data_IF_522087105688
#
_entry.id   IF_522087105688
#
_cell.length_a   1.000
_cell.length_b   1.000
_cell.length_c   1.000
_cell.angle_alpha   90.00
_cell.angle_beta   90.00
_cell.angle_gamma   90.00
#
_symmetry.space_group_name_H-M   'P 1'
#
loop_
_entity.id
_entity.type
_entity.pdbx_description
1 polymer ?
#
# COMPACT_ATOMS: atom_id res chain seq x y z
N UNK A 1 -21.64 53.00 -23.32
CA UNK A 1 -21.09 51.83 -24.34
C UNK A 1 -20.76 50.35 -23.35
N UNK A 2 -21.36 49.16 -23.15
CA UNK A 2 -20.98 48.03 -22.28
C UNK A 2 -21.10 47.25 -23.04
N UNK A 3 -20.42 46.34 -23.03
CA UNK A 3 -20.62 44.85 -23.01
C UNK A 3 -18.98 44.13 -22.45
N UNK A 4 -18.78 44.57 -21.33
CA UNK A 4 -17.88 43.51 -20.44
C UNK A 4 -18.07 42.08 -21.17
N UNK A 5 -17.15 41.32 -21.42
CA UNK A 5 -16.77 40.02 -21.91
C UNK A 5 -16.85 39.32 -20.43
N UNK A 6 -18.08 38.98 -20.04
CA UNK A 6 -17.45 37.75 -18.60
C UNK A 6 -17.31 36.47 -19.88
N UNK A 7 -16.17 36.02 -20.04
CA UNK A 7 -15.75 34.60 -20.47
C UNK A 7 -16.07 33.82 -19.33
N UNK A 8 -17.61 32.84 -19.58
CA UNK A 8 -17.92 31.87 -18.19
C UNK A 8 -17.37 30.81 -18.75
N UNK A 9 -16.42 30.35 -17.63
CA UNK A 9 -15.62 28.93 -18.43
C UNK A 9 -16.71 28.05 -17.89
N UNK A 10 -16.56 27.19 -18.86
CA UNK A 10 -17.35 25.70 -18.78
C UNK A 10 -16.45 25.16 -17.38
N UNK A 11 -17.02 24.63 -16.54
CA UNK A 11 -16.48 23.52 -14.90
C UNK A 11 -16.45 22.05 -15.68
N UNK A 12 -15.73 21.28 -15.64
CA UNK A 12 -16.18 19.81 -15.93
C UNK A 12 -15.39 19.46 -15.11
N UNK A 13 -16.25 18.46 -14.02
CA UNK A 13 -15.53 17.13 -12.93
C UNK A 13 -15.53 15.83 -13.26
N UNK A 14 -14.18 15.13 -12.85
CA UNK A 14 -14.47 14.02 -13.03
C UNK A 14 -13.92 12.86 -12.04
N UNK A 15 -14.51 11.90 -11.68
CA UNK A 15 -14.35 11.29 -10.76
C UNK A 15 -13.28 10.19 -11.07
N UNK A 16 -12.23 9.38 -10.47
CA UNK A 16 -12.01 8.63 -10.93
C UNK A 16 -11.25 7.63 -9.90
N UNK A 17 -11.34 6.34 -10.16
CA UNK A 17 -10.46 5.15 -8.82
C UNK A 17 -9.76 4.82 -9.45
N UNK A 18 -8.47 4.34 -8.46
CA UNK A 18 -7.34 3.94 -9.22
C UNK A 18 -6.96 3.24 -7.95
N UNK A 19 -5.97 2.09 -8.45
CA UNK A 19 -5.55 1.31 -6.75
C UNK A 19 -4.20 1.05 -7.77
N UNK A 20 -2.78 1.33 -7.11
CA UNK A 20 -1.66 1.12 -7.61
C UNK A 20 -1.61 -0.46 -7.56
N UNK A 21 -1.11 -1.20 -8.35
CA UNK A 21 -0.75 -2.71 -8.44
C UNK A 21 0.59 -2.53 -7.15
N UNK A 22 0.65 -4.29 -6.89
CA UNK A 22 1.52 -4.30 -6.00
C UNK A 22 2.78 -4.07 -6.72
N UNK A 23 4.03 -3.94 -5.64
CA UNK A 23 5.25 -3.02 -6.70
C UNK A 23 5.59 -1.79 -6.36
N UNK A 24 4.51 -0.85 -6.14
CA UNK A 24 4.28 0.59 -6.06
C UNK A 24 5.02 0.86 -4.27
N UNK A 25 4.40 -0.35 -3.21
CA UNK A 25 4.51 0.04 -2.00
C UNK A 25 6.07 0.42 -1.18
N UNK A 26 5.60 1.80 -0.72
CA UNK A 26 6.67 2.92 -0.11
C UNK A 26 7.19 3.79 -1.14
N UNK A 27 7.03 3.67 -2.51
CA UNK A 27 7.10 4.80 -3.64
C UNK A 27 6.58 5.75 -3.49
N UNK A 28 6.62 7.01 -4.24
CA UNK A 28 6.13 8.57 -4.26
C UNK A 28 6.01 8.11 -5.71
N UNK A 29 4.58 8.26 -6.43
CA UNK A 29 4.11 8.35 -7.71
C UNK A 29 3.52 9.94 -8.32
N UNK A 30 4.06 10.15 -9.34
CA UNK A 30 3.45 11.26 -9.82
C UNK A 30 2.37 11.25 -10.74
N UNK A 31 1.26 11.43 -10.61
CA UNK A 31 0.00 11.25 -11.71
C UNK A 31 -0.30 13.03 -12.03
N UNK A 32 -0.54 12.86 -13.15
CA UNK A 32 -0.81 13.93 -14.01
C UNK A 32 -2.20 13.58 -15.26
N UNK A 33 -2.73 14.90 -14.63
CA UNK A 33 -4.06 15.06 -15.60
C UNK A 33 -3.96 15.62 -16.39
N UNK A 34 -4.15 15.95 -18.13
CA UNK A 34 -4.53 16.74 -19.05
C UNK A 34 -5.81 17.31 -19.47
N UNK A 35 -6.81 18.19 -19.40
CA UNK A 35 -7.27 18.69 -19.78
C UNK A 35 -7.41 18.95 -21.39
N UNK A 36 -8.30 17.94 -22.38
CA UNK A 36 -8.35 18.66 -23.83
C UNK A 36 -9.78 18.83 -24.11
N UNK A 37 -10.37 19.57 -24.95
CA UNK A 37 -10.96 19.56 -26.01
C UNK A 37 -11.69 18.71 -26.58
N UNK A 38 -13.26 18.75 -27.24
CA UNK A 38 -13.80 17.21 -27.42
C UNK A 38 -12.79 17.29 -28.96
N UNK A 39 -12.43 18.24 -29.46
CA UNK A 39 -11.76 18.29 -30.78
C UNK A 39 -10.38 17.84 -30.65
N UNK A 40 -9.59 17.63 -29.42
CA UNK A 40 -8.68 17.57 -29.75
C UNK A 40 -7.44 18.50 -30.03
N UNK A 41 -7.98 20.08 -30.24
CA UNK A 41 -6.51 20.61 -31.03
C UNK A 41 -6.22 21.58 -30.09
N UNK A 42 -7.19 21.59 -28.54
CA UNK A 42 -6.78 23.10 -26.96
C UNK A 42 -6.27 21.47 -26.35
N UNK A 43 -5.45 22.13 -25.42
CA UNK A 43 -4.95 21.14 -24.29
C UNK A 43 -4.66 22.34 -22.97
N UNK A 44 -5.29 22.20 -21.78
CA UNK A 44 -4.67 23.13 -20.92
C UNK A 44 -3.61 22.01 -19.92
N UNK A 45 -2.79 22.77 -19.10
CA UNK A 45 -1.54 22.29 -18.94
C UNK A 45 -2.11 21.45 -18.32
N UNK A 46 -0.65 20.34 -17.46
CA UNK A 46 -1.53 18.99 -16.92
C UNK A 46 -1.43 19.79 -15.63
N UNK A 47 -2.67 19.20 -14.87
CA UNK A 47 -2.25 19.30 -13.05
C UNK A 47 -1.74 18.05 -12.99
N UNK A 48 -0.62 17.85 -11.83
CA UNK A 48 -0.01 17.04 -11.28
C UNK A 48 -0.43 17.19 -9.77
N UNK A 49 -0.33 15.52 -9.39
CA UNK A 49 -0.22 15.46 -7.85
C UNK A 49 0.59 14.23 -7.62
N UNK A 50 1.66 14.23 -6.39
CA UNK A 50 2.66 12.90 -5.72
C UNK A 50 1.43 12.20 -5.03
N UNK A 51 1.48 10.66 -4.98
CA UNK A 51 1.06 9.88 -4.25
C UNK A 51 1.86 9.62 -3.68
N UNK A 52 1.81 9.43 -2.36
CA UNK A 52 2.72 8.39 -1.36
C UNK A 52 1.73 7.26 -1.57
N UNK A 53 2.61 6.02 -1.80
CA UNK A 53 1.66 4.92 -1.34
C UNK A 53 2.22 3.85 -0.03
N UNK A 54 1.30 3.73 0.55
CA UNK A 54 1.74 3.34 2.00
C UNK A 54 2.04 1.77 2.04
N UNK A 55 3.01 1.91 2.51
CA UNK A 55 4.25 1.12 2.69
C UNK A 55 3.70 -0.44 3.88
N UNK A 56 3.63 -1.35 4.07
CA UNK A 56 3.15 -2.19 4.61
C UNK A 56 1.41 -2.56 5.08
N UNK A 57 0.95 -2.17 3.53
CA UNK A 57 -0.31 -2.49 3.54
C UNK A 57 -0.86 -2.86 2.44
N UNK A 58 -2.19 -3.29 2.47
CA UNK A 58 -2.31 -4.44 1.70
C UNK A 58 -4.65 -4.06 1.54
N UNK A 59 -4.39 -3.12 0.02
CA UNK A 59 -5.83 -3.37 -0.53
C UNK A 59 -6.60 -4.56 -1.00
N UNK A 60 -7.55 -4.90 0.12
CA UNK A 60 -8.34 -5.87 0.06
C UNK A 60 -8.98 -6.30 -1.24
N UNK A 61 -9.35 -6.86 -2.00
CA UNK A 61 -10.15 -6.96 -3.06
C UNK A 61 -11.70 -7.63 -2.88
N UNK A 62 -12.55 -8.06 -3.70
CA UNK A 62 -14.08 -8.56 -3.59
C UNK A 62 -13.68 -9.90 -3.20
N UNK A 63 -14.44 -10.59 -2.12
CA UNK A 63 -14.16 -11.77 -2.21
C UNK A 63 -13.17 -12.55 -1.78
N UNK A 64 -12.23 -11.49 -1.64
CA UNK A 64 -10.93 -12.15 -0.06
C UNK A 64 -11.19 -12.16 0.83
N UNK A 65 -10.51 -13.17 1.89
CA UNK A 65 -10.46 -13.62 3.31
C UNK A 65 -8.98 -13.77 3.39
N UNK A 66 -8.56 -13.29 5.29
CA UNK A 66 -7.32 -12.90 5.67
C UNK A 66 -6.70 -14.01 5.25
N UNK A 67 -7.62 -15.68 5.27
CA UNK A 67 -6.92 -16.73 4.96
C UNK A 67 -5.86 -16.73 3.79
N UNK A 68 -6.76 -16.26 2.93
CA UNK A 68 -6.58 -16.07 1.33
C UNK A 68 -5.30 -15.08 1.20
N UNK A 69 -5.34 -14.09 1.93
CA UNK A 69 -4.33 -13.21 1.64
C UNK A 69 -2.88 -13.74 2.44
N UNK A 70 -3.20 -14.30 3.58
CA UNK A 70 -2.22 -14.94 4.12
C UNK A 70 -1.28 -15.84 3.54
N UNK A 71 -2.18 -16.96 2.84
CA UNK A 71 -1.55 -17.88 1.68
C UNK A 71 -0.61 -17.10 0.64
N UNK A 72 -1.52 -16.00 0.06
CA UNK A 72 -0.50 -15.44 -0.83
C UNK A 72 0.50 -14.73 -0.54
N UNK A 73 0.69 -13.94 0.23
CA UNK A 73 1.42 -13.08 0.61
C UNK A 73 2.62 -13.42 1.84
N UNK A 74 2.21 -14.88 2.26
CA UNK A 74 3.46 -14.95 3.53
C UNK A 74 3.47 -16.63 2.99
N UNK A 75 2.67 -17.34 2.23
CA UNK A 75 2.92 -18.78 1.85
C UNK A 75 1.96 -19.71 2.81
N UNK A 76 2.00 -18.97 4.28
CA UNK A 76 1.08 -19.46 5.28
C UNK A 76 -0.27 -19.86 5.60
N UNK A 77 -1.19 -20.07 6.38
CA UNK A 77 -2.45 -20.48 6.72
C UNK A 77 -2.53 -19.66 8.03
N UNK A 78 -1.39 -18.66 9.05
CA UNK A 78 -1.66 -18.26 9.93
C UNK A 78 -2.65 -16.53 9.91
N UNK A 79 -3.64 -16.80 8.90
CA UNK A 79 -4.33 -15.17 8.93
C UNK A 79 -4.50 -14.59 10.31
N UNK A 80 -4.57 -15.20 11.72
CA UNK A 80 -4.81 -14.40 12.98
C UNK A 80 -3.77 -13.12 13.23
N UNK A 81 -2.23 -13.18 12.41
CA UNK A 81 -1.80 -12.33 12.31
C UNK A 81 -2.21 -11.62 11.47
N UNK A 82 -2.91 -11.46 10.56
CA UNK A 82 -3.33 -9.79 9.96
C UNK A 82 -4.32 -9.79 10.98
N UNK A 83 -5.45 -10.68 11.33
CA UNK A 83 -6.65 -10.38 12.61
C UNK A 83 -5.93 -9.77 13.70
N UNK A 84 -4.39 -10.06 14.16
CA UNK A 84 -4.00 -9.32 15.29
C UNK A 84 -3.25 -7.84 15.25
N UNK A 85 -2.77 -7.71 13.53
CA UNK A 85 -3.04 -6.42 13.45
C UNK A 85 -3.80 -5.49 12.92
N UNK A 86 -4.93 -5.85 12.78
CA UNK A 86 -6.12 -5.03 12.45
C UNK A 86 -7.31 -5.25 13.29
N UNK A 87 -7.64 -5.51 14.49
CA UNK A 87 -8.15 -6.37 15.46
C UNK A 87 -8.52 -4.82 16.14
N UNK A 88 -7.69 -3.81 16.48
CA UNK A 88 -7.75 -2.88 17.24
C UNK A 88 -8.11 -1.53 16.10
N UNK A 89 -8.51 -0.26 16.97
CA UNK A 89 -8.90 1.01 16.14
C UNK A 89 -7.39 1.76 16.25
N UNK A 90 -6.76 1.73 15.30
CA UNK A 90 -5.27 2.89 14.88
C UNK A 90 -5.75 4.51 14.54
N UNK A 91 -7.07 4.49 14.66
CA UNK A 91 -6.99 5.83 14.38
C UNK A 91 -7.20 6.40 12.75
N UNK A 92 -6.74 5.79 11.92
CA UNK A 92 -6.48 5.94 10.51
C UNK A 92 -7.38 6.24 9.99
N UNK A 93 -8.12 6.51 9.27
CA UNK A 93 -9.35 6.73 8.58
C UNK A 93 -9.72 6.20 7.04
N UNK A 94 -8.30 5.29 6.81
CA UNK A 94 -8.23 4.42 5.23
C UNK A 94 -7.81 3.05 5.75
N UNK A 95 -8.09 2.49 7.20
CA UNK A 95 -7.99 1.33 7.70
C UNK A 95 -9.32 1.17 8.01
N UNK A 96 -9.46 -0.06 8.19
CA UNK A 96 -11.36 -0.92 8.88
C UNK A 96 -10.82 -1.69 9.92
N UNK A 97 -11.03 -1.63 11.80
CA UNK A 97 -11.09 -2.34 12.36
C UNK A 97 -11.78 -3.47 12.22
N UNK A 98 -10.98 -4.77 11.84
CA UNK A 98 -11.45 -6.35 12.33
C UNK A 98 -12.50 -6.67 13.00
N UNK A 99 -13.56 -6.37 13.42
CA UNK A 99 -14.21 -6.99 14.23
C UNK A 99 -14.40 -8.84 14.64
N UNK A 100 -14.46 -9.47 13.16
CA UNK A 100 -14.66 -10.48 13.50
C UNK A 100 -13.91 -11.21 12.33
N UNK A 101 -12.64 -12.28 12.44
CA UNK A 101 -11.55 -12.71 11.61
C UNK A 101 -12.54 -13.27 10.07
N UNK A 102 -13.53 -14.12 10.39
CA UNK A 102 -14.45 -14.45 9.31
C UNK A 102 -15.25 -13.72 8.68
N UNK A 103 -15.85 -12.86 8.69
CA UNK A 103 -16.85 -11.17 8.39
C UNK A 103 -16.08 -10.66 7.43
N UNK A 104 -14.91 -11.29 6.78
CA UNK A 104 -13.90 -10.62 5.53
C UNK A 104 -15.49 -10.44 4.88
N UNK A 105 -16.35 -10.92 5.02
CA UNK A 105 -17.46 -11.22 4.08
C UNK A 105 -17.95 -9.54 3.68
N UNK A 106 -17.87 -8.55 4.67
CA UNK A 106 -18.50 -7.45 4.51
C UNK A 106 -17.73 -6.52 3.29
N UNK A 107 -18.93 -6.24 2.96
CA UNK A 107 -19.10 -5.08 1.50
C UNK A 107 -18.25 -3.70 1.94
N UNK A 108 -18.02 -3.26 3.01
CA UNK A 108 -16.80 -2.38 3.95
C UNK A 108 -15.49 -2.52 4.08
N UNK A 109 -15.06 -3.99 3.19
CA UNK A 109 -13.78 -4.09 3.43
C UNK A 109 -13.51 -4.31 2.29
N UNK A 110 -14.19 -4.00 0.91
CA UNK A 110 -13.42 -3.97 -0.61
C UNK A 110 -13.19 -2.55 -0.71
N UNK A 111 -11.93 -2.20 -1.32
CA UNK A 111 -11.30 -1.06 -1.13
C UNK A 111 -10.42 -0.58 0.11
N UNK A 112 -10.78 -0.77 1.17
CA UNK A 112 -10.27 -0.57 2.51
C UNK A 112 -8.98 -1.60 2.59
N UNK A 113 -8.03 -0.79 3.37
CA UNK A 113 -6.35 -1.00 3.41
C UNK A 113 -6.25 -1.96 4.71
N UNK A 114 -5.77 -2.83 5.06
CA UNK A 114 -5.35 -3.90 5.86
C UNK A 114 -3.90 -3.53 5.95
N UNK A 115 -3.42 -3.51 7.73
CA UNK A 115 -2.00 -3.85 7.80
C UNK A 115 -1.78 -5.15 7.87
N UNK A 116 -0.40 -5.06 7.32
CA UNK A 116 0.24 -6.35 6.64
C UNK A 116 1.39 -6.80 8.22
N UNK A 117 2.17 -6.01 8.65
CA UNK A 117 2.90 -5.53 10.09
C UNK A 117 3.11 -4.63 10.40
N UNK A 118 4.33 -4.30 10.71
CA UNK A 118 4.80 -3.14 11.01
C UNK A 118 5.78 -2.20 10.31
N UNK A 119 6.17 -1.11 10.63
CA UNK A 119 7.13 -0.53 9.35
C UNK A 119 8.35 -0.46 10.47
N UNK A 120 9.66 -0.72 10.34
CA UNK A 120 10.49 -0.70 10.98
C UNK A 120 11.54 0.44 10.46
N UNK A 121 12.18 1.41 11.44
CA UNK A 121 13.28 2.22 10.50
C UNK A 121 14.94 1.32 10.57
N UNK A 122 15.18 0.99 9.74
CA UNK A 122 16.91 0.35 9.79
C UNK A 122 17.61 1.54 10.35
N UNK A 123 18.73 0.91 11.12
CA UNK A 123 19.77 1.19 12.10
C UNK A 123 20.81 1.16 11.01
N UNK A 124 22.55 1.81 11.50
CA UNK A 124 23.17 1.28 11.31
C UNK A 124 24.07 0.36 10.92
N UNK A 125 23.80 -0.51 12.02
CA UNK A 125 24.05 -1.97 11.35
C UNK A 125 23.45 -3.25 11.21
N UNK A 126 22.08 -2.56 11.03
CA UNK A 126 21.11 -3.23 10.03
C UNK A 126 21.13 -3.89 8.82
N UNK A 127 20.96 -5.29 8.81
CA UNK A 127 20.65 -5.92 7.29
C UNK A 127 19.39 -6.84 6.92
N UNK A 128 18.95 -7.09 5.78
CA UNK A 128 18.18 -7.90 5.42
C UNK A 128 18.64 -8.85 6.19
N UNK A 129 19.22 -9.72 6.39
CA UNK A 129 19.90 -10.54 6.79
C UNK A 129 19.70 -10.85 8.39
N UNK A 130 20.45 -9.40 9.19
CA UNK A 130 20.34 -9.48 10.56
C UNK A 130 18.27 -9.43 10.58
N UNK A 131 17.98 -8.68 10.23
CA UNK A 131 16.62 -8.32 10.71
C UNK A 131 15.32 -9.86 9.99
N UNK A 132 15.93 -10.79 9.25
CA UNK A 132 15.65 -11.45 8.84
C UNK A 132 15.80 -12.76 9.96
N UNK A 133 16.97 -12.53 10.52
CA UNK A 133 17.07 -13.88 11.71
C UNK A 133 16.25 -12.83 12.85
N UNK A 134 16.39 -11.91 13.15
CA UNK A 134 15.22 -11.01 14.34
C UNK A 134 13.78 -11.44 14.48
N UNK A 135 13.63 -11.15 13.37
CA UNK A 135 11.98 -11.55 13.64
C UNK A 135 11.46 -12.55 12.96
N UNK A 136 12.77 -13.72 12.41
CA UNK A 136 12.30 -14.85 12.46
C UNK A 136 11.28 -14.82 10.52
N UNK A 137 12.18 -14.20 9.73
CA UNK A 137 11.06 -14.30 8.40
C UNK A 137 12.74 -14.61 7.22
N UNK A 138 12.29 -14.27 6.25
CA UNK A 138 13.37 -14.92 5.27
C UNK A 138 13.42 -13.06 4.29
N UNK A 139 15.01 -12.86 4.10
CA UNK A 139 15.49 -12.25 3.40
C UNK A 139 14.39 -11.69 1.66
N UNK A 140 13.93 -13.04 1.55
CA UNK A 140 13.02 -13.20 0.07
C UNK A 140 11.53 -13.07 0.71
N UNK A 141 11.29 -12.89 2.00
CA UNK A 141 10.08 -11.90 1.85
C UNK A 141 10.18 -9.92 2.44
N UNK A 142 11.21 -10.05 3.05
CA UNK A 142 11.46 -8.72 3.20
C UNK A 142 11.57 -8.14 2.03
N UNK A 143 12.77 -8.59 0.56
CA UNK A 143 12.25 -8.08 -0.63
C UNK A 143 11.05 -8.07 -1.10
N UNK A 144 10.28 -9.23 -0.79
CA UNK A 144 8.92 -9.08 -2.15
C UNK A 144 7.65 -7.91 -0.90
N UNK A 145 8.31 -7.54 0.16
CA UNK A 145 6.92 -6.60 1.00
C UNK A 145 7.50 -5.26 1.04
N UNK A 146 9.03 -5.06 0.12
CA UNK A 146 9.64 -3.48 0.08
C UNK A 146 9.97 -4.03 -1.14
N UNK A 147 9.17 -3.55 -2.08
CA UNK A 147 9.94 -3.83 -3.57
C UNK A 147 10.30 -2.21 -4.08
N UNK A 148 10.91 -0.90 -3.36
CA UNK A 148 11.40 -0.09 -3.46
C UNK A 148 12.87 -0.39 -2.89
N UNK A 149 13.39 -1.64 -2.33
CA UNK A 149 14.68 -2.07 -1.79
C UNK A 149 15.36 -3.19 -3.04
N UNK A 150 15.90 -2.69 -3.83
CA UNK A 150 16.76 -2.75 -5.21
C UNK A 150 17.71 -4.22 -4.95
N UNK A 151 18.09 -3.94 -3.65
CA UNK A 151 19.79 -4.42 -3.63
C UNK A 151 19.47 -4.32 -2.29
N UNK A 152 19.86 -6.17 -1.73
CA UNK A 152 19.54 -6.45 -0.29
C UNK A 152 21.22 -6.37 0.13
N UNK A 153 22.30 -5.44 -0.16
CA UNK A 153 23.62 -5.08 -0.12
C UNK A 153 24.06 -3.51 0.17
N UNK A 154 23.20 -2.77 0.04
CA UNK A 154 23.00 -1.74 -0.23
C UNK A 154 22.84 -1.31 1.64
N UNK A 155 23.56 0.15 1.85
CA UNK A 155 23.22 0.86 2.82
C UNK A 155 22.05 1.15 3.24
N UNK A 156 20.93 0.32 3.85
CA UNK A 156 19.80 0.60 3.97
C UNK A 156 19.35 1.87 5.79
N UNK A 157 20.79 2.21 6.09
CA UNK A 157 19.99 3.43 6.97
C UNK A 157 19.13 4.53 6.88
N UNK A 158 18.41 4.34 7.87
CA UNK A 158 17.16 4.91 7.61
C UNK A 158 15.83 5.09 6.83
N UNK A 159 16.46 3.58 6.01
CA UNK A 159 14.98 2.93 5.20
C UNK A 159 14.30 2.52 6.18
N UNK A 160 13.05 3.00 5.94
CA UNK A 160 11.93 2.35 6.22
C UNK A 160 11.42 0.67 5.43
N UNK A 161 11.06 0.21 6.75
CA UNK A 161 11.19 -1.52 5.98
C UNK A 161 9.45 -1.90 6.54
N UNK A 162 8.79 -2.65 5.77
CA UNK A 162 7.79 -3.45 5.90
C UNK A 162 8.22 -4.80 6.93
N UNK A 163 7.98 -5.10 7.88
CA UNK A 163 8.15 -6.46 8.72
C UNK A 163 7.19 -7.15 9.17
N UNK A 164 6.99 -8.22 8.88
CA UNK A 164 6.27 -9.31 9.11
C UNK A 164 6.77 -10.59 9.99
N UNK A 165 6.82 -10.36 11.79
CA UNK A 165 7.17 -11.51 11.76
C UNK A 165 6.35 -13.02 12.10
N UNK A 166 7.23 -14.20 12.25
CA UNK A 166 6.93 -15.19 12.49
C UNK A 166 5.94 -15.94 11.10
N UNK A 167 6.80 -15.47 10.06
CA UNK A 167 6.25 -15.97 8.36
C UNK A 167 6.99 -17.26 8.11
N UNK A 168 7.95 -17.40 8.92
CA UNK A 168 9.03 -18.76 8.86
C UNK A 168 8.53 -20.05 9.51
N UNK A 169 8.05 -20.91 9.25
CA UNK A 169 8.16 -22.53 10.22
C UNK A 169 8.64 -23.63 9.99
N UNK A 170 9.52 -22.93 8.97
CA UNK A 170 10.80 -23.93 9.07
C UNK A 170 12.55 -23.42 8.88
N UNK A 171 12.11 -22.47 9.69
CA UNK A 171 13.48 -22.09 10.40
C UNK A 171 13.99 -22.88 11.66
N UNK A 172 13.11 -24.04 12.02
CA UNK A 172 13.31 -24.92 13.23
C UNK A 172 13.40 -26.85 12.69
N UNK A 173 14.05 -26.98 11.24
CA UNK A 173 14.45 -28.80 11.01
C UNK A 173 16.42 -28.24 10.56
#
# INVERSE_FOLDING_TARGET
TSLTSITIGRQASSLFNYSFPQGYEGSTVRVCFQVAEVSGANFLPPACLEIDVARCRFCMQEGQSLQLVSRLLFADSNWLRLWAANGNDDGDPSSLTILDPDSVQVDALRGSAIHLGNVYMMEEEDTLYSLAASFRTTVKLLLQLNPDIRQANASLLGQPVCIVPCTDSYLTS
#
